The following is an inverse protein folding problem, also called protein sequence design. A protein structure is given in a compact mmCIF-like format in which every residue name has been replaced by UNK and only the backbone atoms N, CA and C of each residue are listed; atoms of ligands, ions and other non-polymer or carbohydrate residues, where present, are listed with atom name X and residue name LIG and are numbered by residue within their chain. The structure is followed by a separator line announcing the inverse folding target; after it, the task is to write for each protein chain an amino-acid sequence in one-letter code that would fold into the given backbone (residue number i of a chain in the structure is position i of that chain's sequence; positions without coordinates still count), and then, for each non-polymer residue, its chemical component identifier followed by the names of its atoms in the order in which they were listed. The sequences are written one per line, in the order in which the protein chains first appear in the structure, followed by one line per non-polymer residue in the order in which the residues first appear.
data_IF_678848652072
#
_entry.id   IF_678848652072
#
_cell.length_a   1.000
_cell.length_b   1.000
_cell.length_c   1.000
_cell.angle_alpha   90.00
_cell.angle_beta   90.00
_cell.angle_gamma   90.00
#
_symmetry.space_group_name_H-M   'P 1'
#
loop_
_entity.id
_entity.type
_entity.pdbx_description
1 polymer ?
#
# COMPACT_ATOMS: atom_id res chain seq x y z
N UNK A 1 -37.82 -11.77 -12.49
CA UNK A 1 -36.74 -11.97 -11.71
C UNK A 1 -36.48 -10.70 -10.84
N UNK A 2 -36.91 -10.35 -9.38
CA UNK A 2 -36.50 -9.23 -8.70
C UNK A 2 -35.31 -8.74 -8.03
N UNK A 3 -34.79 -7.98 -8.21
CA UNK A 3 -33.62 -7.93 -7.50
C UNK A 3 -34.00 -7.50 -6.64
N UNK A 4 -33.68 -7.81 -5.03
CA UNK A 4 -34.33 -6.95 -4.06
C UNK A 4 -33.12 -5.73 -4.08
N UNK A 5 -34.30 -4.87 -3.86
CA UNK A 5 -33.03 -3.24 -3.44
C UNK A 5 -32.36 -3.40 -2.07
N UNK A 6 -32.77 -4.62 -1.21
CA UNK A 6 -32.20 -4.71 0.10
C UNK A 6 -30.62 -5.43 -0.40
N UNK A 7 -30.53 -6.42 -0.80
CA UNK A 7 -29.03 -6.35 -1.55
C UNK A 7 -27.82 -5.60 -1.86
N UNK A 8 -28.89 -4.73 -2.64
CA UNK A 8 -28.09 -4.10 -3.40
C UNK A 8 -27.68 -2.44 -1.87
N UNK A 9 -28.29 -2.16 -1.37
CA UNK A 9 -28.08 -1.82 -0.01
C UNK A 9 -26.86 -2.06 1.58
N UNK A 10 -26.95 -3.68 1.09
CA UNK A 10 -25.88 -4.19 2.05
C UNK A 10 -24.52 -4.08 0.92
N UNK A 11 -24.67 -4.62 -0.21
CA UNK A 11 -23.71 -4.01 -0.93
C UNK A 11 -22.82 -2.96 -1.08
N UNK A 12 -23.78 -1.49 -0.56
CA UNK A 12 -23.48 -0.26 -0.42
C UNK A 12 -22.94 0.40 0.99
N UNK A 13 -23.50 -1.11 2.19
CA UNK A 13 -22.63 -0.08 3.41
C UNK A 13 -20.90 -0.99 3.74
N UNK A 14 -20.90 -1.89 3.13
CA UNK A 14 -19.56 -2.36 3.10
C UNK A 14 -18.27 -1.88 2.19
N UNK A 15 -18.63 -0.22 2.04
CA UNK A 15 -17.11 0.04 0.84
C UNK A 15 -16.32 1.29 1.70
N UNK A 16 -15.71 0.97 3.00
CA UNK A 16 -14.94 1.68 3.77
C UNK A 16 -13.27 1.24 2.33
N UNK A 17 -13.89 1.44 1.73
CA UNK A 17 -12.18 1.69 0.62
C UNK A 17 -11.32 2.75 0.76
N UNK A 18 -10.17 2.15 1.93
CA UNK A 18 -9.44 3.09 2.65
C UNK A 18 -8.85 3.85 1.39
N UNK A 19 -8.91 4.82 0.74
CA UNK A 19 -8.33 5.57 -0.62
C UNK A 19 -6.89 5.63 0.14
N UNK A 20 -6.02 4.95 -0.79
CA UNK A 20 -4.40 5.24 -0.71
C UNK A 20 -4.26 6.69 -1.14
N UNK A 21 -3.39 7.23 -0.96
CA UNK A 21 -2.45 8.50 -1.06
C UNK A 21 -0.68 8.17 -1.72
N UNK A 22 -0.38 8.23 -3.19
CA UNK A 22 1.07 7.96 -3.25
C UNK A 22 1.66 8.84 -3.16
N UNK A 23 2.97 8.88 -3.00
CA UNK A 23 3.70 9.94 -3.10
C UNK A 23 5.52 9.12 -3.60
N UNK A 24 5.68 10.07 -4.76
CA UNK A 24 6.79 9.59 -5.24
C UNK A 24 8.34 10.48 -4.63
N UNK A 25 8.99 9.34 -3.78
CA UNK A 25 10.16 9.68 -3.25
C UNK A 25 12.24 9.22 -4.34
N UNK A 26 12.25 10.37 -4.32
CA UNK A 26 13.49 10.71 -5.94
C UNK A 26 14.72 10.04 -5.24
N UNK A 27 14.68 9.94 -3.85
CA UNK A 27 16.22 9.93 -3.36
C UNK A 27 16.09 7.99 -3.25
N UNK A 28 17.66 7.96 -4.26
CA UNK A 28 18.06 6.42 -4.40
C UNK A 28 18.13 5.58 -2.72
N UNK A 29 17.44 4.80 -2.62
CA UNK A 29 17.89 3.89 -1.33
C UNK A 29 17.52 1.96 -1.39
N UNK A 30 17.94 1.31 -0.88
CA UNK A 30 18.03 0.00 -1.20
C UNK A 30 16.30 0.09 -0.55
N UNK A 31 16.03 -1.39 -0.81
CA UNK A 31 14.06 -1.46 -0.79
C UNK A 31 13.74 -1.39 1.09
N UNK A 32 14.84 -1.50 2.24
CA UNK A 32 14.31 -1.77 3.46
C UNK A 32 15.05 0.00 3.92
N UNK A 33 15.86 0.35 3.20
CA UNK A 33 15.88 2.11 3.56
C UNK A 33 14.72 3.20 3.34
N UNK A 34 14.18 2.64 2.11
CA UNK A 34 12.91 3.22 1.30
C UNK A 34 11.87 2.94 2.70
N UNK A 35 11.30 1.56 2.72
CA UNK A 35 10.73 1.40 3.81
C UNK A 35 10.48 2.49 4.92
N UNK A 36 11.44 1.98 5.01
CA UNK A 36 11.76 2.64 6.71
C UNK A 36 11.72 4.49 6.69
N UNK A 37 12.30 5.00 5.52
CA UNK A 37 11.85 6.19 4.64
C UNK A 37 10.52 6.41 4.67
N UNK A 38 9.65 5.71 4.31
CA UNK A 38 8.61 5.77 4.17
C UNK A 38 7.72 5.33 5.42
N UNK A 39 7.57 4.79 6.18
CA UNK A 39 7.43 4.88 7.64
C UNK A 39 7.69 5.73 8.63
N UNK A 40 8.96 6.93 8.21
CA UNK A 40 9.01 7.83 9.23
C UNK A 40 8.22 8.92 9.26
N UNK A 41 8.26 9.16 7.53
CA UNK A 41 7.27 10.48 6.80
C UNK A 41 6.06 10.42 6.39
N UNK A 42 5.48 8.53 6.01
CA UNK A 42 4.44 8.54 5.55
C UNK A 42 3.51 7.41 6.33
N UNK A 43 2.82 6.42 5.76
CA UNK A 43 2.33 5.15 6.60
C UNK A 43 3.55 3.86 6.07
N UNK A 44 3.46 3.82 4.74
CA UNK A 44 4.55 2.57 4.46
C UNK A 44 5.05 2.83 2.98
N UNK A 45 5.93 2.09 2.21
CA UNK A 45 5.91 1.59 0.74
C UNK A 45 4.50 1.58 0.16
N UNK A 46 4.48 1.78 -0.88
CA UNK A 46 3.11 1.88 -1.65
C UNK A 46 2.64 0.55 -2.06
N UNK A 47 1.68 0.16 -1.56
CA UNK A 47 0.97 -1.68 -1.70
C UNK A 47 -0.22 -1.13 -2.64
N UNK A 48 -0.79 -2.28 -3.40
CA UNK A 48 -1.79 -2.60 -4.03
C UNK A 48 -2.50 -3.06 -4.24
N UNK A 49 -3.82 -2.98 -3.68
CA UNK A 49 -4.49 -4.42 -3.56
C UNK A 49 -5.41 -4.77 -4.59
N UNK A 50 -5.06 -4.06 -5.54
CA UNK A 50 -5.77 -4.28 -7.03
C UNK A 50 -5.11 -3.38 -8.08
N UNK A 51 -5.49 -3.41 -9.28
CA UNK A 51 -5.16 -3.01 -10.62
C UNK A 51 -5.52 -1.58 -10.79
N UNK A 52 -6.54 -1.41 -9.81
CA UNK A 52 -6.69 0.72 -9.89
C UNK A 52 -6.12 1.37 -8.40
N UNK A 53 -5.58 0.64 -7.08
CA UNK A 53 -4.50 0.86 -6.70
C UNK A 53 -2.92 1.38 -7.50
N UNK A 54 -2.42 0.46 -8.23
CA UNK A 54 -1.47 -0.12 -8.81
C UNK A 54 -1.57 1.61 -9.76
N UNK A 55 -2.79 1.36 -10.90
CA UNK A 55 -2.62 2.64 -11.69
C UNK A 55 -2.34 3.89 -10.80
N UNK A 56 -3.22 4.41 -9.62
CA UNK A 56 -3.17 4.87 -8.96
C UNK A 56 -1.41 5.52 -8.28
N UNK A 57 -1.19 4.60 -8.41
CA UNK A 57 0.36 4.25 -7.66
C UNK A 57 1.57 5.10 -8.52
N UNK A 58 0.83 4.61 -10.31
CA UNK A 58 2.08 4.68 -11.23
C UNK A 58 1.68 5.91 -11.71
N UNK A 59 0.60 7.21 -11.70
CA UNK A 59 0.29 8.54 -11.30
C UNK A 59 1.15 9.29 -10.68
N UNK A 60 1.43 8.87 -9.21
CA UNK A 60 2.30 9.68 -8.72
C UNK A 60 4.04 10.09 -8.89
N UNK A 61 4.68 9.06 -9.87
CA UNK A 61 5.82 9.04 -10.61
C UNK A 61 5.22 10.08 -12.06
N UNK A 62 6.87 10.80 -11.70
CA UNK A 62 6.59 11.78 -13.27
C UNK A 62 7.05 11.20 -14.06
N UNK A 63 6.29 12.18 -15.39
CA UNK A 63 5.70 11.51 -16.71
C UNK A 63 7.35 10.82 -17.49
N UNK A 64 8.72 12.37 -16.72
CA UNK A 64 9.75 11.43 -17.46
C UNK A 64 10.82 10.57 -16.99
N UNK A 65 10.26 10.22 -15.34
CA UNK A 65 10.80 8.91 -15.20
C UNK A 65 10.95 7.85 -15.69
N UNK A 66 12.04 7.02 -15.73
CA UNK A 66 12.12 5.82 -16.83
C UNK A 66 12.98 4.99 -16.50
N UNK A 67 13.06 4.92 -14.76
CA UNK A 67 14.13 4.06 -14.24
C UNK A 67 12.52 3.46 -13.38
N UNK A 68 13.77 2.10 -12.67
CA UNK A 68 12.58 1.51 -11.34
C UNK A 68 12.65 2.08 -9.94
N UNK A 69 11.45 2.15 -9.35
CA UNK A 69 10.87 2.42 -8.28
C UNK A 69 10.58 1.53 -7.45
N UNK A 70 10.70 1.39 -6.32
CA UNK A 70 10.20 0.60 -5.02
C UNK A 70 9.19 0.34 -4.97
N UNK A 71 8.28 -0.40 -5.02
CA UNK A 71 7.56 -0.59 -4.01
C UNK A 71 6.79 -1.51 -2.62
N UNK A 72 5.66 -1.69 -2.02
CA UNK A 72 6.01 -2.55 -0.93
C UNK A 72 6.02 -3.96 -1.64
N UNK A 73 6.28 -4.57 -2.34
CA UNK A 73 5.80 -6.20 -2.07
C UNK A 73 7.62 -6.72 -2.45
N UNK A 74 7.36 -7.67 -1.37
CA UNK A 74 9.09 -8.34 -1.32
C UNK A 74 8.63 -9.74 -0.48
N UNK A 75 9.85 -10.68 -0.52
CA UNK A 75 9.95 -11.93 0.06
C UNK A 75 11.10 -11.99 1.25
N UNK A 76 11.16 -12.78 2.09
CA UNK A 76 12.78 -12.88 2.51
C UNK A 76 13.30 -13.55 2.43
N UNK A 77 13.15 -14.50 1.37
CA UNK A 77 13.95 -15.48 0.41
C UNK A 77 13.36 -15.86 -0.85
N UNK A 78 13.94 -17.27 -1.33
CA UNK A 78 13.49 -17.74 -2.42
C UNK A 78 12.35 -18.69 -2.87
N UNK A 79 12.39 -18.97 -1.72
CA UNK A 79 10.84 -20.30 -1.08
C UNK A 79 9.53 -19.55 -0.07
N UNK A 80 10.07 -18.28 0.22
CA UNK A 80 9.25 -17.10 1.01
C UNK A 80 7.91 -16.97 -0.14
N UNK A 81 7.04 -17.00 0.39
CA UNK A 81 5.65 -15.84 -0.31
C UNK A 81 6.16 -14.73 -0.32
N UNK A 82 5.48 -14.29 -1.35
CA UNK A 82 5.57 -12.73 -1.92
C UNK A 82 4.40 -11.77 -1.08
N UNK A 83 5.18 -10.75 0.18
CA UNK A 83 4.07 -10.14 0.83
C UNK A 83 4.06 -8.54 0.97
N UNK A 84 3.04 -8.13 0.96
CA UNK A 84 2.97 -6.50 1.44
C UNK A 84 3.67 -5.96 2.38
N UNK A 85 4.61 -4.63 2.36
CA UNK A 85 5.10 -4.67 3.80
C UNK A 85 4.32 -4.00 4.40
N UNK A 86 2.59 -3.48 4.59
CA UNK A 86 2.00 -3.16 4.87
C UNK A 86 0.68 -4.22 5.54
N UNK A 87 1.34 -5.93 5.33
CA UNK A 87 0.89 -6.55 5.81
C UNK A 87 -0.83 -7.11 5.25
N UNK A 88 -1.01 -6.14 4.05
CA UNK A 88 -2.16 -6.61 3.60
C UNK A 88 -2.15 -7.76 3.00
N UNK A 89 -2.92 -8.51 2.69
CA UNK A 89 -3.43 -10.66 2.57
C UNK A 89 -4.15 -10.21 0.98
N UNK A 90 -3.36 -8.67 0.17
CA UNK A 90 -3.83 -8.90 -1.38
C UNK A 90 -2.73 -9.95 -2.13
N UNK A 91 -3.57 -10.62 -2.52
CA UNK A 91 -2.68 -11.34 -3.52
C UNK A 91 -2.81 -10.97 -5.30
N UNK A 92 -2.57 -9.79 -5.43
CA UNK A 92 -2.46 -9.49 -6.40
C UNK A 92 -1.03 -8.39 -7.29
N UNK A 93 -0.57 -9.32 -8.28
CA UNK A 93 0.40 -9.22 -9.05
C UNK A 93 0.47 -9.06 -10.36
N UNK A 94 1.49 -8.44 -10.49
CA UNK A 94 1.17 -7.85 -12.40
C UNK A 94 3.03 -8.17 -12.85
N UNK A 95 3.15 -8.80 -12.89
CA UNK A 95 4.07 -9.28 -13.13
C UNK A 95 4.66 -9.24 -14.60
N UNK A 96 6.19 -9.18 -15.15
CA UNK A 96 6.48 -9.01 -16.28
C UNK A 96 6.45 -10.59 -16.93
N UNK A 97 6.86 -10.32 -18.09
CA UNK A 97 6.56 -11.84 -19.05
C UNK A 97 7.90 -12.12 -18.38
N UNK A 98 8.23 -13.59 -17.85
CA UNK A 98 8.99 -14.32 -17.92
C UNK A 98 9.26 -14.05 -16.04
N UNK A 99 8.65 -13.01 -15.39
CA UNK A 99 8.90 -13.03 -14.17
C UNK A 99 8.05 -13.24 -13.11
N UNK A 100 8.47 -13.45 -11.57
CA UNK A 100 9.83 -13.56 -10.76
C UNK A 100 10.66 -14.57 -11.15
N UNK A 101 11.83 -14.22 -11.76
CA UNK A 101 13.04 -15.04 -12.46
C UNK A 101 13.58 -15.31 -11.27
N UNK A 102 14.17 -14.52 -10.20
CA UNK A 102 15.44 -14.92 -8.77
C UNK A 102 16.55 -15.08 -9.78
N UNK A 103 16.92 -13.75 -11.02
CA UNK A 103 18.27 -14.16 -11.41
C UNK A 103 19.01 -14.01 -10.39
N UNK A 104 20.58 -14.54 -10.22
CA UNK A 104 21.39 -14.99 -9.54
C UNK A 104 20.89 -15.15 -7.93
N UNK A 105 20.15 -15.39 -7.57
CA UNK A 105 19.60 -16.01 -6.44
C UNK A 105 19.02 -15.38 -5.18
N UNK A 106 19.08 -13.55 -5.94
CA UNK A 106 18.78 -12.77 -4.68
C UNK A 106 18.13 -11.77 -4.85
N UNK A 107 16.95 -11.81 -6.02
CA UNK A 107 16.35 -11.01 -6.33
C UNK A 107 14.44 -11.47 -5.60
N UNK A 108 14.54 -10.71 -4.34
CA UNK A 108 13.53 -10.38 -3.41
C UNK A 108 12.69 -9.59 -3.10
N UNK A 109 12.82 -7.98 -4.03
CA UNK A 109 12.40 -6.95 -3.78
C UNK A 109 11.49 -6.79 -4.99
N UNK A 110 10.45 -6.10 -5.03
CA UNK A 110 9.91 -5.36 -6.37
C UNK A 110 9.57 -4.13 -7.25
N UNK A 111 10.08 -3.98 -8.14
CA UNK A 111 10.17 -2.74 -8.75
C UNK A 111 9.33 -2.54 -9.89
N UNK A 112 9.13 -1.66 -10.57
CA UNK A 112 8.73 -1.14 -11.80
C UNK A 112 8.57 0.05 -12.82
N UNK A 113 9.09 0.50 -13.86
CA UNK A 113 9.10 1.84 -14.36
C UNK A 113 7.99 2.05 -14.23
N UNK A 114 7.36 3.44 -14.81
CA UNK A 114 6.00 3.84 -14.95
C UNK A 114 5.50 3.58 -16.29
N UNK A 115 6.01 2.69 -16.79
CA UNK A 115 5.41 1.95 -18.38
C UNK A 115 5.56 0.65 -18.52
N UNK A 116 6.44 -0.07 -17.25
CA UNK A 116 7.12 -1.21 -17.75
C UNK A 116 6.07 -2.30 -16.53
N UNK A 117 6.63 -3.31 -16.94
CA UNK A 117 5.95 -4.29 -16.17
C UNK A 117 7.28 -4.70 -14.76
N UNK A 118 6.35 -5.27 -14.00
CA UNK A 118 7.19 -5.74 -12.61
C UNK A 118 7.98 -6.60 -12.77
N UNK A 119 8.71 -6.56 -12.24
CA UNK A 119 10.24 -7.19 -11.90
C UNK A 119 10.54 -7.50 -10.26
N UNK A 120 11.59 -8.75 -9.75
CA UNK A 120 11.75 -9.12 -9.17
C UNK A 120 13.54 -8.48 -8.90
N UNK A 121 13.88 -7.97 -8.11
CA UNK A 121 15.19 -7.09 -8.57
C UNK A 121 16.01 -7.57 -7.21
N UNK A 122 17.42 -6.98 -7.04
CA UNK A 122 17.77 -7.56 -5.83
C UNK A 122 17.83 -6.13 -4.52
N UNK A 123 17.06 -6.57 -3.76
CA UNK A 123 16.61 -5.35 -2.62
C UNK A 123 17.86 -4.27 -1.94
N UNK A 124 19.30 -4.57 -2.57
CA UNK A 124 20.44 -3.91 -2.18
C UNK A 124 20.16 -2.98 -3.71
N UNK A 125 19.47 -3.06 -4.72
CA UNK A 125 19.49 -1.85 -5.45
C UNK A 125 19.06 -0.40 -4.80
N UNK A 126 19.50 0.77 -5.55
CA UNK A 126 19.39 2.04 -4.88
C UNK A 126 18.72 2.75 -5.94
N UNK A 127 17.82 2.31 -5.75
CA UNK A 127 15.95 3.02 -6.15
C UNK A 127 15.75 4.16 -6.06
N UNK A 128 14.81 4.88 -6.46
CA UNK A 128 13.55 5.93 -6.48
C UNK A 128 12.85 4.57 -5.65
N UNK A 129 11.75 5.32 -4.83
CA UNK A 129 10.39 4.49 -4.12
C UNK A 129 8.92 5.36 -4.13
N UNK A 130 8.07 4.76 -4.38
CA UNK A 130 6.38 5.43 -3.92
C UNK A 130 6.23 4.97 -2.32
N UNK A 131 5.69 5.95 -1.69
CA UNK A 131 5.08 5.33 -0.24
C UNK A 131 3.53 5.84 -0.60
N UNK A 132 3.03 4.91 0.19
CA UNK A 132 1.42 5.70 0.48
C UNK A 132 1.31 6.47 1.81
N UNK A 133 0.26 6.86 2.05
CA UNK A 133 -1.01 6.95 3.10
C UNK A 133 -2.28 6.79 2.75
N UNK A 134 -3.03 6.38 4.34
CA UNK A 134 -4.34 5.86 4.26
C UNK A 134 -4.91 7.75 4.30
N UNK A 135 -6.18 7.87 3.53
CA UNK A 135 -7.10 9.25 3.45
C UNK A 135 -7.56 9.32 4.40
N UNK A 136 -7.77 8.91 5.68
CA UNK A 136 -8.73 9.04 6.75
C UNK A 136 -7.24 9.47 7.41
N UNK A 137 -5.67 9.86 7.58
CA UNK A 137 -5.36 10.30 8.18
C UNK A 137 -5.09 11.58 7.70
N UNK A 138 -5.23 11.89 6.61
CA UNK A 138 -5.23 13.76 6.27
C UNK A 138 -6.40 14.34 5.76
N UNK A 139 -7.35 14.16 6.39
CA UNK A 139 -8.76 15.08 7.00
C UNK A 139 -8.54 15.66 8.36
N UNK A 140 -7.46 15.32 9.54
CA UNK A 140 -7.18 16.03 10.39
C UNK A 140 -6.46 17.22 10.75
N UNK A 141 -6.80 17.55 10.18
CA UNK A 141 -5.96 19.71 10.11
C UNK A 141 -6.96 20.42 10.73
N UNK A 142 -6.98 20.28 12.43
CA UNK A 142 -7.89 21.85 12.90
C UNK A 142 -8.44 21.11 13.98
N UNK A 143 -7.21 20.93 15.02
CA UNK A 143 -7.74 20.91 16.58
C UNK A 143 -8.06 19.30 17.22
N UNK A 144 -7.65 18.28 16.72
CA UNK A 144 -8.45 17.07 17.12
C UNK A 144 -7.71 16.32 18.61
N UNK A 145 -8.70 16.10 19.56
CA UNK A 145 -8.29 15.12 20.77
C UNK A 145 -7.73 14.08 20.57
N UNK A 146 -7.82 13.32 19.04
CA UNK A 146 -7.77 12.14 18.82
C UNK A 146 -6.26 11.42 18.74
N UNK A 147 -5.21 12.94 18.41
CA UNK A 147 -3.72 12.88 18.31
C UNK A 147 -3.45 12.88 19.63
N UNK A 148 -4.03 13.99 20.63
CA UNK A 148 -3.73 13.53 22.14
C UNK A 148 -3.66 11.76 22.32
N UNK A 149 -5.08 11.59 22.36
CA UNK A 149 -5.19 10.05 22.96
C UNK A 149 -3.87 9.15 22.21
N UNK A 150 -3.69 9.36 21.05
CA UNK A 150 -2.92 8.04 20.35
C UNK A 150 -1.53 8.37 21.08
N UNK A 151 -1.34 9.68 21.39
CA UNK A 151 0.16 9.98 22.07
C UNK A 151 -0.22 9.11 23.27
N UNK A 152 -1.08 9.19 24.36
CA UNK A 152 -1.72 8.94 26.05
C UNK A 152 -1.88 7.01 25.74
N UNK A 153 -2.42 6.50 24.76
CA UNK A 153 -2.62 4.92 24.55
C UNK A 153 -2.50 4.33 23.46
N UNK A 154 -1.82 3.98 22.62
CA UNK A 154 -2.07 3.20 21.49
C UNK A 154 -2.23 1.90 21.39
N UNK A 155 -3.27 1.66 20.46
CA UNK A 155 -3.94 0.50 20.11
C UNK A 155 -3.65 -0.41 19.19
N UNK A 156 -3.34 -1.91 19.43
CA UNK A 156 -2.88 -2.88 17.98
C UNK A 156 -3.92 -3.00 17.51
N UNK A 157 -3.81 -2.46 16.09
CA UNK A 157 -5.09 -2.75 15.11
C UNK A 157 -5.63 -3.54 15.10
N UNK A 158 -7.06 -2.62 14.76
CA UNK A 158 -8.59 -3.62 14.50
C UNK A 158 -9.26 -2.82 14.07
N UNK A 159 -9.74 -2.28 12.75
CA UNK A 159 -11.17 -2.19 12.39
C UNK A 159 -12.29 -3.21 12.95
N UNK A 160 -13.19 -3.02 13.66
CA UNK A 160 -14.17 -3.81 14.08
C UNK A 160 -15.88 -2.82 14.17
N UNK A 161 -16.84 -3.19 13.93
CA UNK A 161 -18.27 -2.07 13.30
C UNK A 161 -18.94 -1.89 14.73
N UNK A 162 -20.15 -0.77 14.13
CA UNK A 162 -20.26 0.13 15.30
C UNK A 162 -21.00 -0.33 16.15
N UNK A 163 -20.56 -0.25 17.46
CA UNK A 163 -21.40 -0.13 18.72
C UNK A 163 -22.20 0.83 18.67
N UNK A 164 -23.53 0.40 18.42
CA UNK A 164 -24.99 1.24 18.53
C UNK A 164 -25.31 1.54 20.10
N UNK A 165 -24.86 2.50 20.35
CA UNK A 165 -25.78 3.03 21.73
C UNK A 165 -26.61 4.19 21.64
N UNK A 166 -27.87 4.12 21.81
CA UNK A 166 -28.92 5.00 21.66
C UNK A 166 -29.99 4.23 22.30
N UNK A 167 -30.08 4.17 23.59
CA UNK A 167 -31.60 4.40 24.68
C UNK A 167 -32.63 4.05 23.98
N UNK A 168 -33.45 3.55 24.77
CA UNK A 168 -33.76 3.88 26.10
C UNK A 168 -35.02 5.07 26.40
N UNK A 169 -36.46 4.02 26.00
CA UNK A 169 -37.75 4.39 26.52
C UNK A 169 -38.53 3.16 26.40
#
# INVERSE_FOLDING_TARGET
MRMDLIFVLLLALSSCVNARIFYFIPEHKNWTEAQTYCRLHRTDLATADDQMDYDELLKAIPKDFTDYVWFGLYRTDGTAPWVWSDQSKSVFRSWGIGQPNNSGGAQFCVGASPTGPWNDLECTYQLASVCYTDREDTDGEGNDRRYKAFLENPPRWKCFPGEDSSKGE
#
